data_IF_812352457244
#
_entry.id   IF_812352457244
#
_cell.length_a   1.000
_cell.length_b   1.000
_cell.length_c   1.000
_cell.angle_alpha   90.00
_cell.angle_beta   90.00
_cell.angle_gamma   90.00
#
_symmetry.space_group_name_H-M   'P 1'
#
loop_
_entity.id
_entity.type
_entity.pdbx_description
1 polymer ?
#
# COMPACT_ATOMS: atom_id res chain seq x y z
N UNK A 1 21.17 31.92 26.18
CA UNK A 1 20.84 31.12 24.80
C UNK A 1 19.18 30.13 25.30
N UNK A 2 19.32 30.11 26.74
CA UNK A 2 18.23 28.64 26.55
C UNK A 2 16.62 29.27 26.72
N UNK A 3 16.34 30.49 26.82
CA UNK A 3 14.74 30.70 26.51
C UNK A 3 13.94 30.40 25.27
N UNK A 4 14.75 31.10 24.40
CA UNK A 4 13.90 31.21 23.17
C UNK A 4 13.94 29.84 22.66
N UNK A 5 15.19 28.95 22.68
CA UNK A 5 14.87 27.46 22.59
C UNK A 5 13.74 26.51 23.26
N UNK A 6 13.54 26.73 24.48
CA UNK A 6 12.12 26.53 25.02
C UNK A 6 10.85 26.35 24.49
N UNK A 7 10.59 27.53 24.53
CA UNK A 7 9.75 28.73 23.80
C UNK A 7 9.60 27.84 22.39
N UNK A 8 10.66 27.78 21.36
CA UNK A 8 10.93 27.20 20.03
C UNK A 8 10.20 25.27 20.43
N UNK A 9 10.66 24.96 21.08
CA UNK A 9 10.03 23.70 21.65
C UNK A 9 9.24 22.87 22.17
N UNK A 10 8.20 24.09 22.87
CA UNK A 10 6.79 24.28 23.03
C UNK A 10 5.91 24.52 22.05
N UNK A 11 6.73 25.91 21.31
CA UNK A 11 5.58 26.10 19.89
C UNK A 11 5.39 24.80 19.26
N UNK A 12 6.49 24.06 19.19
CA UNK A 12 6.27 22.49 18.22
C UNK A 12 5.26 21.55 18.78
N UNK A 13 5.76 21.20 20.12
CA UNK A 13 4.53 20.65 20.21
C UNK A 13 3.35 20.32 20.49
N UNK A 14 2.92 22.35 20.70
CA UNK A 14 1.67 22.25 20.62
C UNK A 14 1.00 22.24 19.39
N UNK A 15 1.97 22.65 18.17
CA UNK A 15 1.28 22.54 16.88
C UNK A 15 1.36 20.98 16.37
N UNK A 16 2.25 20.23 16.63
CA UNK A 16 2.24 18.74 16.51
C UNK A 16 0.73 18.61 17.47
N UNK A 17 0.49 18.58 18.29
CA UNK A 17 -0.48 18.07 19.19
C UNK A 17 -2.35 18.67 18.56
N UNK A 18 -2.21 20.18 18.33
CA UNK A 18 -3.01 20.26 17.07
C UNK A 18 -3.52 19.42 16.28
N UNK A 19 -2.10 19.32 15.03
CA UNK A 19 -2.53 18.93 13.82
C UNK A 19 -2.99 17.28 14.18
N UNK A 20 -2.31 17.06 15.38
CA UNK A 20 -2.78 15.15 15.56
C UNK A 20 -4.01 15.14 16.00
N UNK A 21 -4.91 16.04 16.46
CA UNK A 21 -6.21 16.15 17.11
C UNK A 21 -7.35 16.10 15.95
N UNK A 22 -6.43 17.03 15.03
CA UNK A 22 -7.32 17.57 13.63
C UNK A 22 -7.34 16.03 12.66
N UNK A 23 -5.94 15.51 12.74
CA UNK A 23 -6.43 13.97 11.86
C UNK A 23 -7.09 13.40 12.34
N UNK A 24 -7.20 13.22 13.89
CA UNK A 24 -8.03 12.45 14.34
C UNK A 24 -9.41 12.37 14.59
N UNK A 25 -9.57 13.22 14.13
CA UNK A 25 -11.42 13.76 14.32
C UNK A 25 -12.56 13.10 13.77
N UNK A 26 -11.67 12.79 12.20
CA UNK A 26 -12.59 12.16 11.34
C UNK A 26 -12.94 10.48 11.58
N UNK A 27 -11.58 10.17 12.31
CA UNK A 27 -11.59 8.77 12.77
C UNK A 27 -12.71 8.86 14.04
N UNK A 28 -12.83 9.47 14.81
CA UNK A 28 -13.69 9.67 16.19
C UNK A 28 -15.10 9.63 15.38
N UNK A 29 -15.11 10.29 14.55
CA UNK A 29 -16.16 10.50 13.85
C UNK A 29 -16.89 9.28 13.21
N UNK A 30 -15.98 8.24 12.35
CA UNK A 30 -16.31 7.14 12.02
C UNK A 30 -16.72 6.64 12.92
N UNK A 31 -15.95 6.36 14.18
CA UNK A 31 -16.24 5.34 15.41
C UNK A 31 -17.52 5.42 16.17
N UNK A 32 -17.91 6.98 16.06
CA UNK A 32 -18.93 7.09 16.93
C UNK A 32 -20.33 6.80 15.91
N UNK A 33 -20.56 7.50 14.75
CA UNK A 33 -21.52 6.68 13.42
C UNK A 33 -22.03 5.71 13.66
N UNK A 34 -20.65 4.66 13.53
CA UNK A 34 -20.74 2.95 13.30
C UNK A 34 -21.91 2.49 14.65
N UNK A 35 -21.41 3.23 15.81
CA UNK A 35 -21.90 2.80 17.04
C UNK A 35 -23.83 3.43 17.15
N UNK A 36 -24.14 4.07 15.86
CA UNK A 36 -25.43 4.79 16.15
C UNK A 36 -26.41 4.18 15.75
N UNK A 37 -27.67 3.73 15.81
CA UNK A 37 -28.62 3.54 15.16
C UNK A 37 -29.07 4.46 13.94
N UNK A 38 -29.94 3.78 12.93
CA UNK A 38 -30.15 4.24 11.32
C UNK A 38 -31.27 5.48 11.97
N UNK A 39 -31.15 6.28 12.51
CA UNK A 39 -32.34 6.81 12.97
C UNK A 39 -32.09 8.03 13.88
N UNK A 40 -30.63 7.86 14.46
CA UNK A 40 -29.92 9.05 14.90
C UNK A 40 -28.84 9.59 14.28
N UNK A 41 -28.46 9.03 12.45
CA UNK A 41 -27.63 9.60 12.11
C UNK A 41 -27.57 11.35 11.68
N UNK A 42 -28.53 11.71 11.34
CA UNK A 42 -29.04 12.83 11.01
C UNK A 42 -29.78 13.58 12.22
N UNK A 43 -29.56 13.43 13.98
CA UNK A 43 -30.08 14.22 14.68
C UNK A 43 -29.76 15.71 14.47
N UNK A 44 -30.77 16.63 14.80
CA UNK A 44 -30.17 17.74 15.59
C UNK A 44 -30.49 18.46 16.79
N UNK A 45 -29.60 18.42 17.92
CA UNK A 45 -28.53 18.93 17.41
C UNK A 45 -27.45 17.71 16.91
N UNK A 46 -26.56 17.48 15.88
CA UNK A 46 -25.36 16.45 15.93
C UNK A 46 -24.75 15.53 17.17
N UNK A 47 -24.85 14.51 17.66
CA UNK A 47 -24.65 14.09 18.48
C UNK A 47 -23.33 13.41 18.17
N UNK A 48 -22.45 13.55 18.78
CA UNK A 48 -20.70 13.52 18.96
C UNK A 48 -20.41 12.00 19.37
N UNK A 49 -21.35 11.81 20.81
CA UNK A 49 -21.06 10.54 21.43
C UNK A 49 -23.22 9.93 21.43
N UNK A 50 -23.09 9.03 21.03
CA UNK A 50 -24.31 8.12 20.98
C UNK A 50 -25.04 7.71 21.62
N UNK A 51 -26.20 7.98 22.22
CA UNK A 51 -26.76 7.88 23.46
C UNK A 51 -27.30 6.65 23.82
N UNK A 52 -27.52 5.86 22.61
CA UNK A 52 -27.79 4.50 22.65
C UNK A 52 -26.96 3.79 21.55
N UNK A 53 -25.58 3.33 21.98
CA UNK A 53 -24.51 2.72 21.45
C UNK A 53 -24.90 1.41 20.70
N UNK A 54 -25.20 1.14 19.70
CA UNK A 54 -25.39 -0.40 19.40
C UNK A 54 -24.15 -1.01 18.08
N UNK A 55 -24.10 -2.09 18.52
CA UNK A 55 -23.05 -2.91 17.35
C UNK A 55 -23.72 -3.67 16.36
N UNK A 56 -25.32 -3.15 15.97
CA UNK A 56 -25.97 -3.56 14.79
C UNK A 56 -25.14 -3.52 13.18
N UNK A 57 -24.89 -2.48 13.34
CA UNK A 57 -24.27 -1.70 12.21
C UNK A 57 -22.56 -3.03 11.76
N UNK A 58 -22.41 -3.48 13.02
CA UNK A 58 -20.75 -4.83 12.71
C UNK A 58 -21.79 -6.17 12.25
N UNK A 59 -22.99 -6.20 12.80
CA UNK A 59 -23.66 -7.34 12.35
C UNK A 59 -24.08 -7.68 10.96
N UNK A 60 -24.63 -6.38 10.88
CA UNK A 60 -25.20 -6.05 9.57
C UNK A 60 -24.12 -6.15 8.55
N UNK A 61 -22.90 -5.40 8.92
CA UNK A 61 -21.14 -5.63 7.46
C UNK A 61 -21.06 -7.04 7.09
N UNK A 62 -21.26 -8.09 8.38
CA UNK A 62 -21.20 -9.78 8.08
C UNK A 62 -22.15 -10.25 7.36
N UNK A 63 -23.77 -9.81 7.82
CA UNK A 63 -24.36 -9.94 6.58
C UNK A 63 -24.67 -9.77 4.88
N UNK A 64 -24.44 -8.39 4.99
CA UNK A 64 -24.33 -8.14 3.71
C UNK A 64 -23.34 -8.84 2.76
N UNK A 65 -22.63 -9.43 2.50
CA UNK A 65 -21.66 -10.18 2.13
C UNK A 65 -20.53 -11.16 2.80
N UNK A 66 -19.94 -11.51 1.86
CA UNK A 66 -19.54 -12.73 2.66
C UNK A 66 -18.06 -11.98 3.26
N UNK A 67 -18.18 -11.54 3.79
CA UNK A 67 -17.07 -10.74 4.83
C UNK A 67 -15.67 -11.26 5.19
N UNK A 68 -15.51 -12.76 5.57
CA UNK A 68 -14.03 -13.49 5.65
C UNK A 68 -14.04 -13.80 4.60
N UNK A 69 -14.13 -14.03 3.44
CA UNK A 69 -13.73 -14.86 2.13
C UNK A 69 -13.02 -13.18 1.41
N UNK A 70 -13.82 -11.90 1.38
CA UNK A 70 -13.69 -10.66 0.91
C UNK A 70 -12.21 -9.87 1.96
N UNK A 71 -12.17 -9.96 3.00
CA UNK A 71 -10.84 -9.93 3.59
C UNK A 71 -9.10 -11.13 2.85
N UNK A 72 -9.79 -12.13 2.94
CA UNK A 72 -9.50 -13.44 2.22
C UNK A 72 -8.69 -12.98 0.93
N UNK A 73 -9.79 -12.91 -0.14
CA UNK A 73 -9.05 -12.23 -1.14
C UNK A 73 -8.24 -10.88 -1.55
N UNK A 74 -8.55 -10.02 -0.73
CA UNK A 74 -7.69 -9.13 -0.62
C UNK A 74 -6.30 -9.07 -0.17
N UNK A 75 -6.36 -10.02 1.27
CA UNK A 75 -5.05 -10.70 1.64
C UNK A 75 -3.98 -10.63 1.00
N UNK A 76 -4.81 -11.97 0.39
CA UNK A 76 -3.71 -12.83 -1.07
C UNK A 76 -3.29 -12.17 -2.00
N UNK A 77 -4.31 -11.15 -2.67
CA UNK A 77 -4.22 -10.14 -3.71
C UNK A 77 -3.09 -9.27 -3.32
N UNK A 78 -2.97 -8.66 -2.18
CA UNK A 78 -2.07 -7.50 -1.85
C UNK A 78 -0.86 -8.44 -1.94
N UNK A 79 -1.03 -9.67 -0.56
CA UNK A 79 0.70 -10.26 -0.53
C UNK A 79 1.17 -10.36 -1.71
N UNK A 80 0.40 -11.34 -2.04
CA UNK A 80 0.94 -11.65 -3.78
C UNK A 80 1.50 -10.34 -4.93
N UNK A 81 0.84 -9.63 -5.10
CA UNK A 81 0.86 -8.46 -5.97
C UNK A 81 2.29 -7.50 -5.04
N UNK A 82 2.39 -7.63 -3.80
CA UNK A 82 3.43 -7.46 -3.44
C UNK A 82 4.87 -7.80 -3.15
N UNK A 83 4.63 -9.16 -3.03
CA UNK A 83 5.84 -10.31 -3.20
C UNK A 83 6.31 -10.47 -4.72
N UNK A 84 5.70 -10.67 -5.79
CA UNK A 84 5.75 -10.48 -6.98
C UNK A 84 6.53 -9.26 -7.38
N UNK A 85 5.87 -8.29 -7.53
CA UNK A 85 6.81 -6.57 -7.26
C UNK A 85 7.84 -6.61 -6.49
N UNK A 86 8.31 -6.74 -5.33
CA UNK A 86 9.58 -7.21 -4.70
C UNK A 86 10.31 -7.71 -5.68
N UNK A 87 10.45 -9.02 -5.89
CA UNK A 87 11.18 -10.12 -6.44
C UNK A 87 11.29 -8.96 -8.16
N UNK A 88 10.51 -8.74 -8.76
CA UNK A 88 10.45 -8.69 -9.77
C UNK A 88 11.36 -7.13 -9.91
N UNK A 89 11.37 -6.35 -9.06
CA UNK A 89 11.81 -5.28 -8.90
C UNK A 89 13.19 -5.38 -8.60
N UNK A 90 13.63 -5.96 -7.47
CA UNK A 90 14.82 -5.97 -6.75
C UNK A 90 15.61 -6.65 -8.27
N UNK A 91 14.95 -8.45 -8.28
CA UNK A 91 16.21 -8.39 -9.47
C UNK A 91 16.55 -7.59 -11.06
N UNK A 92 15.56 -7.03 -11.36
CA UNK A 92 15.65 -5.79 -12.34
C UNK A 92 17.16 -4.86 -11.47
N UNK A 93 16.18 -4.04 -10.49
CA UNK A 93 17.48 -3.09 -9.76
C UNK A 93 18.89 -3.67 -9.98
N UNK A 94 18.79 -4.91 -9.71
CA UNK A 94 20.16 -5.94 -9.76
C UNK A 94 20.87 -5.30 -10.85
N UNK A 95 20.29 -5.74 -11.66
CA UNK A 95 20.38 -6.05 -13.53
C UNK A 95 20.71 -4.42 -13.68
N UNK A 96 20.59 -3.42 -13.22
CA UNK A 96 20.79 -2.48 -14.01
C UNK A 96 21.93 -1.55 -13.06
N UNK A 97 21.96 -2.14 -11.72
CA UNK A 97 22.91 -1.41 -10.92
C UNK A 97 24.01 -2.07 -10.75
N UNK A 98 24.33 -3.03 -11.17
CA UNK A 98 25.25 -4.14 -10.35
C UNK A 98 25.87 -4.85 -11.85
N UNK A 99 24.93 -5.60 -12.90
CA UNK A 99 25.40 -5.93 -14.18
C UNK A 99 26.05 -5.04 -14.91
N UNK A 100 27.02 -5.73 -16.07
CA UNK A 100 27.60 -4.86 -16.80
C UNK A 100 27.07 -5.22 -18.42
N UNK A 101 25.87 -4.81 -19.04
CA UNK A 101 25.39 -5.03 -20.09
C UNK A 101 25.42 -3.76 -21.39
N UNK A 102 25.62 -4.20 -22.32
CA UNK A 102 25.19 -2.99 -23.34
C UNK A 102 24.05 -2.26 -23.49
N UNK A 103 23.73 -1.04 -23.73
CA UNK A 103 23.12 -0.09 -23.31
C UNK A 103 21.70 0.18 -21.99
N UNK A 104 22.38 -0.64 -20.49
CA UNK A 104 21.93 -0.84 -19.27
C UNK A 104 21.61 0.86 -19.60
N UNK A 105 21.87 1.51 -19.41
CA UNK A 105 21.21 3.28 -18.81
C UNK A 105 20.40 3.55 -19.92
N UNK A 106 20.53 3.67 -20.97
CA UNK A 106 19.71 3.56 -21.89
C UNK A 106 18.12 2.90 -21.81
N UNK A 107 18.26 1.64 -21.84
CA UNK A 107 16.65 0.49 -21.31
C UNK A 107 16.34 1.50 -20.14
N UNK A 108 17.33 1.88 -19.07
CA UNK A 108 16.76 2.17 -17.74
C UNK A 108 16.00 3.50 -17.85
N UNK A 109 16.40 4.40 -18.32
CA UNK A 109 15.66 5.59 -18.96
C UNK A 109 14.53 5.42 -19.78
N UNK A 110 14.37 4.50 -20.62
CA UNK A 110 13.72 4.00 -21.64
C UNK A 110 12.32 3.42 -20.28
N UNK A 111 12.88 2.43 -19.66
CA UNK A 111 11.72 2.17 -18.62
C UNK A 111 11.39 3.05 -17.65
N UNK A 112 11.84 3.89 -16.76
CA UNK A 112 11.55 4.93 -15.97
C UNK A 112 10.69 5.95 -16.56
N UNK A 113 10.69 6.06 -18.01
CA UNK A 113 10.07 7.33 -18.62
C UNK A 113 8.64 6.76 -19.38
N UNK A 114 8.45 5.05 -18.78
CA UNK A 114 6.99 4.86 -18.79
C UNK A 114 5.94 5.41 -17.47
N UNK A 115 6.86 5.45 -16.36
CA UNK A 115 6.05 5.99 -15.09
C UNK A 115 5.28 8.05 -15.96
N UNK A 116 6.18 8.44 -17.12
CA UNK A 116 5.39 9.72 -17.31
C UNK A 116 4.22 9.31 -17.62
N UNK A 117 3.51 8.47 -18.18
CA UNK A 117 2.37 7.80 -18.58
C UNK A 117 1.26 7.25 -17.22
N UNK A 118 0.25 8.31 -17.01
CA UNK A 118 -0.82 8.39 -16.39
C UNK A 118 -1.06 6.62 -15.91
N UNK A 119 -1.70 6.43 -14.99
CA UNK A 119 -1.81 4.85 -15.13
C UNK A 119 -3.77 4.81 -15.51
N UNK A 120 -4.37 5.95 -15.69
CA UNK A 120 -5.98 6.20 -16.28
C UNK A 120 -5.48 6.04 -17.79
N UNK A 121 -4.75 6.29 -18.24
CA UNK A 121 -4.67 6.37 -19.68
C UNK A 121 -3.91 4.82 -20.17
N UNK A 122 -3.87 4.04 -19.61
CA UNK A 122 -3.51 2.63 -19.75
C UNK A 122 -4.59 1.70 -19.22
N UNK A 123 -5.52 2.02 -18.48
CA UNK A 123 -6.60 1.24 -17.87
C UNK A 123 -7.20 0.39 -19.35
N UNK A 124 -7.66 0.85 -20.24
CA UNK A 124 -8.42 0.04 -21.37
C UNK A 124 -7.69 -0.43 -22.11
N UNK A 125 -6.69 -0.31 -22.48
CA UNK A 125 -5.60 -0.74 -23.40
C UNK A 125 -5.77 -1.96 -22.48
N UNK A 126 -4.78 -1.73 -21.37
CA UNK A 126 -4.36 -3.40 -20.19
C UNK A 126 -6.15 -4.18 -20.28
N UNK A 127 -6.88 -3.51 -19.91
CA UNK A 127 -8.36 -4.66 -19.67
C UNK A 127 -8.64 -5.78 -20.83
N UNK A 128 -8.21 -4.12 -22.62
CA UNK A 128 -8.38 -5.41 -23.46
C UNK A 128 -7.15 -6.59 -23.51
N UNK A 129 -6.20 -6.30 -23.06
CA UNK A 129 -4.65 -7.15 -22.90
C UNK A 129 -5.30 -8.65 -21.96
N UNK A 130 -5.55 -7.93 -20.92
CA UNK A 130 -6.58 -9.14 -19.74
C UNK A 130 -7.49 -10.10 -20.43
N UNK A 131 -8.90 -9.72 -21.19
CA UNK A 131 -9.59 -9.94 -21.70
C UNK A 131 -8.90 -11.09 -22.99
N UNK A 132 -8.25 -10.44 -23.96
CA UNK A 132 -7.56 -11.32 -25.11
C UNK A 132 -6.73 -12.79 -24.38
N UNK A 133 -6.12 -12.01 -22.97
CA UNK A 133 -5.47 -13.79 -21.98
C UNK A 133 -6.24 -14.64 -21.81
N UNK A 134 -7.54 -14.10 -21.55
CA UNK A 134 -8.68 -14.89 -21.05
C UNK A 134 -8.60 -14.73 -19.44
N UNK A 135 -7.71 -13.89 -18.97
CA UNK A 135 -7.89 -13.72 -17.73
C UNK A 135 -8.84 -12.98 -16.98
N UNK A 136 -10.03 -12.07 -17.36
CA UNK A 136 -11.07 -11.63 -16.68
C UNK A 136 -11.48 -12.33 -15.94
N UNK A 137 -11.96 -11.71 -14.16
CA UNK A 137 -12.70 -12.98 -13.66
C UNK A 137 -11.68 -13.47 -12.76
N UNK A 138 -10.47 -13.12 -13.26
CA UNK A 138 -9.40 -14.45 -12.03
C UNK A 138 -8.51 -13.17 -11.44
N UNK A 139 -7.97 -13.85 -10.36
CA UNK A 139 -6.96 -12.98 -9.38
C UNK A 139 -5.67 -12.38 -10.69
N UNK A 140 -5.29 -13.31 -11.24
CA UNK A 140 -4.26 -13.47 -12.25
C UNK A 140 -4.33 -11.88 -12.92
N UNK A 141 -5.49 -11.64 -13.00
CA UNK A 141 -5.47 -10.20 -13.94
C UNK A 141 -5.52 -8.84 -12.94
N UNK A 142 -5.52 -9.21 -11.80
CA UNK A 142 -5.43 -7.96 -10.40
C UNK A 142 -3.73 -7.96 -10.49
N UNK A 143 -3.24 -9.26 -10.47
CA UNK A 143 -1.82 -9.61 -9.85
C UNK A 143 -0.70 -9.38 -10.61
N UNK A 144 -1.06 -9.81 -12.26
CA UNK A 144 0.42 -9.88 -13.43
C UNK A 144 0.56 -8.19 -13.81
N UNK A 145 -0.10 -6.95 -13.76
CA UNK A 145 0.22 -5.70 -14.15
C UNK A 145 1.32 -5.33 -12.73
N UNK A 146 1.67 -5.97 -11.76
CA UNK A 146 2.14 -5.49 -10.71
C UNK A 146 4.05 -5.89 -11.08
N UNK A 147 4.28 -7.12 -11.62
CA UNK A 147 5.64 -7.78 -12.55
C UNK A 147 6.26 -5.94 -12.79
N UNK A 148 5.42 -4.67 -13.64
CA UNK A 148 5.93 -3.96 -14.23
C UNK A 148 6.08 -3.04 -13.39
N UNK A 149 6.82 -2.60 -12.21
CA UNK A 149 6.70 -1.19 -10.87
C UNK A 149 7.95 -0.62 -11.50
N UNK A 150 7.75 0.64 -12.52
CA UNK A 150 9.22 1.11 -12.43
C UNK A 150 9.86 2.31 -11.12
N UNK A 151 8.67 2.56 -10.38
CA UNK A 151 9.02 2.96 -9.11
C UNK A 151 9.60 2.55 -8.48
N UNK A 152 9.12 1.03 -8.07
CA UNK A 152 9.88 0.07 -7.09
C UNK A 152 11.46 -0.35 -8.03
N UNK A 153 11.66 -0.67 -9.11
CA UNK A 153 12.38 -0.66 -9.90
C UNK A 153 13.61 0.94 -9.30
N UNK A 154 13.02 1.93 -9.82
CA UNK A 154 14.11 3.52 -9.64
C UNK A 154 14.38 3.47 -8.28
N UNK A 155 13.60 2.67 -7.31
CA UNK A 155 13.93 3.36 -5.60
C UNK A 155 15.11 2.48 -5.53
N UNK A 156 15.08 0.73 -5.43
CA UNK A 156 16.01 -0.10 -5.12
C UNK A 156 17.33 -0.19 -6.47
N UNK A 157 17.18 0.75 -7.53
CA UNK A 157 18.30 0.97 -8.54
C UNK A 157 19.32 1.99 -7.89
N UNK A 158 18.52 3.20 -7.30
CA UNK A 158 19.11 4.16 -6.47
C UNK A 158 20.03 3.62 -5.36
N UNK A 159 19.05 2.54 -4.11
CA UNK A 159 19.80 2.04 -3.17
C UNK A 159 20.78 0.99 -3.48
N UNK A 160 20.85 0.24 -4.66
CA UNK A 160 22.10 -0.36 -4.79
C UNK A 160 23.35 -0.06 -5.39
N UNK A 161 22.66 1.17 -6.25
CA UNK A 161 24.15 1.87 -6.35
C UNK A 161 24.79 2.60 -5.24
N UNK A 162 24.61 2.60 -4.20
CA UNK A 162 24.95 3.22 -3.08
C UNK A 162 26.14 1.69 -2.13
N UNK A 163 25.58 0.41 -2.72
CA UNK A 163 26.08 -0.26 -1.93
C UNK A 163 27.86 -0.06 -2.97
N UNK A 164 29.16 -0.21 -2.44
CA UNK A 164 30.01 -0.62 -3.03
C UNK A 164 30.37 -1.78 -3.81
N UNK A 165 31.13 -1.89 -4.80
CA UNK A 165 31.06 -2.84 -5.38
C UNK A 165 32.43 -4.24 -4.94
N UNK A 166 32.89 -3.76 -3.97
CA UNK A 166 34.10 -4.37 -3.14
C UNK A 166 33.34 -5.42 -2.46
N UNK A 167 32.00 -5.69 -1.97
CA UNK A 167 31.69 -6.29 -1.09
C UNK A 167 30.66 -7.34 -2.41
N UNK A 168 30.30 -7.51 -3.81
CA UNK A 168 30.33 -8.32 -5.02
C UNK A 168 31.63 -8.72 -5.57
N UNK A 169 32.91 -8.21 -5.20
CA UNK A 169 34.04 -8.45 -5.84
C UNK A 169 34.58 -9.82 -4.91
N UNK A 170 34.22 -9.31 -3.51
CA UNK A 170 34.94 -10.22 -2.60
C UNK A 170 34.02 -11.44 -2.44
N UNK A 171 32.66 -11.70 -2.82
CA UNK A 171 31.74 -12.53 -3.07
C UNK A 171 32.24 -13.27 -4.33
N UNK A 172 32.44 -12.47 -5.81
CA UNK A 172 32.83 -13.37 -6.58
C UNK A 172 34.32 -13.89 -6.44
N UNK A 173 35.45 -13.62 -5.61
CA UNK A 173 36.41 -14.10 -5.62
C UNK A 173 36.05 -15.16 -4.76
N UNK A 174 35.69 -14.92 -3.52
CA UNK A 174 34.84 -16.27 -2.95
C UNK A 174 34.00 -17.52 -3.57
N UNK A 175 34.14 -17.78 -5.02
CA UNK A 175 33.46 -18.45 -5.65
C UNK A 175 31.87 -18.34 -6.19
N UNK A 176 31.20 -17.32 -5.35
CA UNK A 176 29.94 -17.05 -5.13
C UNK A 176 29.50 -16.62 -6.81
N UNK A 177 28.26 -17.31 -7.49
CA UNK A 177 27.67 -16.94 -8.72
C UNK A 177 27.05 -16.05 -8.32
N UNK A 178 26.69 -15.42 -9.81
CA UNK A 178 25.47 -14.05 -9.15
C UNK A 178 24.27 -13.97 -8.76
N UNK A 179 23.87 -15.06 -9.29
CA UNK A 179 22.48 -14.91 -8.33
C UNK A 179 22.44 -14.91 -6.95
N UNK A 180 23.69 -15.89 -6.13
CA UNK A 180 24.29 -15.84 -5.19
C UNK A 180 24.77 -14.55 -3.94
N UNK A 181 25.52 -14.14 -5.50
CA UNK A 181 25.80 -12.34 -4.64
C UNK A 181 24.53 -11.71 -4.57
N UNK A 182 23.40 -11.62 -5.30
CA UNK A 182 22.03 -11.00 -5.74
C UNK A 182 21.74 -11.60 -4.38
N UNK A 183 21.15 -12.81 -3.86
CA UNK A 183 20.63 -13.25 -2.86
C UNK A 183 20.58 -12.90 -1.19
N UNK A 184 22.41 -13.07 -1.02
CA UNK A 184 23.30 -13.19 0.01
C UNK A 184 23.72 -11.92 0.53
N UNK A 185 24.39 -10.87 -0.67
CA UNK A 185 24.86 -9.87 -0.16
C UNK A 185 24.26 -8.54 -0.84
N UNK A 186 23.61 -8.40 -2.13
CA UNK A 186 22.41 -7.02 -2.28
C UNK A 186 21.23 -7.27 -1.87
N UNK A 187 20.31 -7.81 -2.15
CA UNK A 187 19.36 -8.03 -1.27
C UNK A 187 19.38 -7.79 0.31
N UNK A 188 19.85 -8.55 1.15
CA UNK A 188 20.18 -7.92 2.56
C UNK A 188 20.19 -6.61 2.83
N UNK A 189 20.89 -5.55 1.74
CA UNK A 189 21.81 -4.66 2.12
C UNK A 189 20.65 -3.90 1.20
N UNK A 190 19.96 -4.11 0.74
CA UNK A 190 18.75 -3.12 0.33
C UNK A 190 17.55 -3.29 1.69
N UNK A 191 17.47 -4.37 2.57
CA UNK A 191 16.12 -4.85 3.48
C UNK A 191 15.62 -3.18 3.63
N UNK A 192 16.36 -1.93 4.14
CA UNK A 192 15.05 -1.08 4.67
C UNK A 192 14.39 -0.84 3.80
N UNK A 193 15.24 -0.56 2.29
CA UNK A 193 14.50 0.05 0.72
C UNK A 193 12.90 -0.88 0.64
N UNK A 194 13.42 -2.56 0.69
CA UNK A 194 12.51 -3.33 0.45
C UNK A 194 11.21 -3.16 1.42
N UNK A 195 11.66 -2.93 2.54
CA UNK A 195 10.98 -2.96 4.49
C UNK A 195 9.85 -1.71 3.44
N UNK A 196 10.37 -0.22 2.80
CA UNK A 196 9.81 0.38 3.11
C UNK A 196 8.97 0.09 1.32
N UNK A 197 9.12 -0.24 0.51
CA UNK A 197 8.37 -0.75 -0.70
C UNK A 197 7.33 -1.47 -0.40
N UNK A 198 7.51 -2.69 0.44
CA UNK A 198 6.71 -3.89 0.71
C UNK A 198 5.42 -3.31 1.41
N UNK A 199 5.47 -2.47 2.11
CA UNK A 199 4.57 -1.49 2.98
C UNK A 199 3.70 -0.53 2.49
N UNK A 200 4.23 0.06 1.23
CA UNK A 200 3.55 1.01 0.50
C UNK A 200 3.07 0.31 -1.20
N UNK A 201 3.71 -0.46 -1.36
CA UNK A 201 3.18 -1.77 -2.34
C UNK A 201 2.02 -2.46 -1.99
N UNK A 202 2.13 -2.95 -0.36
CA UNK A 202 0.46 -3.67 0.01
C UNK A 202 -0.38 -2.33 0.23
N UNK A 203 0.02 -1.55 0.48
CA UNK A 203 -1.22 -0.62 0.93
C UNK A 203 -2.06 -0.01 -0.74
N UNK A 204 -0.86 -0.09 -1.43
CA UNK A 204 -1.55 0.32 -2.75
C UNK A 204 -2.48 -0.55 -3.69
N UNK A 205 -2.02 -1.94 -3.64
CA UNK A 205 -3.22 -3.05 -3.80
C UNK A 205 -3.99 -3.34 -2.73
N UNK A 206 -3.83 -3.28 -0.74
CA UNK A 206 -5.09 -3.05 -0.24
C UNK A 206 -6.44 -2.32 -1.01
N UNK A 207 -5.94 -0.94 -0.91
CA UNK A 207 -6.91 0.33 -1.17
C UNK A 207 -7.02 -0.10 -2.43
N UNK A 208 -6.72 -0.88 -3.75
CA UNK A 208 -7.43 -0.81 -4.74
C UNK A 208 -8.22 -0.59 -5.01
N UNK A 209 -9.61 -0.07 -5.83
CA UNK A 209 -10.68 -0.06 -5.83
C UNK A 209 -11.04 -0.70 -7.42
N UNK A 210 -10.49 0.64 -8.44
CA UNK A 210 -10.96 0.59 -10.21
C UNK A 210 -10.34 -0.73 -10.57
N UNK A 211 -9.35 -1.02 -10.75
CA UNK A 211 -8.64 -1.87 -11.08
C UNK A 211 -9.65 -3.03 -11.06
N UNK A 212 -9.13 -3.71 -9.77
CA UNK A 212 -10.34 -5.10 -9.14
C UNK A 212 -11.69 -4.97 -9.93
N UNK A 213 -12.33 -3.91 -10.15
CA UNK A 213 -14.00 -3.57 -9.90
C UNK A 213 -14.09 -3.90 -10.96
N UNK A 214 -13.06 -3.44 -12.32
CA UNK A 214 -13.22 -3.70 -14.05
C UNK A 214 -12.85 -5.58 -13.83
N UNK A 215 -11.85 -6.00 -12.92
CA UNK A 215 -11.35 -7.19 -13.76
C UNK A 215 -12.07 -8.50 -13.01
N UNK A 216 -12.65 -7.82 -11.36
CA UNK A 216 -13.50 -9.18 -10.98
C UNK A 216 -15.03 -9.16 -10.88
N UNK A 217 -15.59 -9.77 -11.63
CA UNK A 217 -17.02 -9.85 -12.03
C UNK A 217 -17.93 -11.17 -10.98
N UNK A 218 -17.05 -11.65 -10.49
CA UNK A 218 -17.71 -12.84 -9.28
C UNK A 218 -17.73 -12.14 -8.09
N UNK A 219 -19.10 -12.38 -7.26
CA UNK A 219 -19.08 -11.69 -6.13
C UNK A 219 -18.40 -12.32 -5.35
N UNK A 220 -17.84 -13.64 -5.28
CA UNK A 220 -17.05 -14.68 -4.78
C UNK A 220 -15.38 -14.43 -4.17
N UNK A 221 -15.06 -13.62 -6.13
CA UNK A 221 -13.93 -12.90 -5.43
C UNK A 221 -13.66 -11.47 -5.91
N UNK A 222 -14.56 -10.91 -5.27
CA UNK A 222 -14.68 -9.32 -5.35
C UNK A 222 -13.34 -9.09 -3.84
N UNK A 223 -12.58 -7.88 -4.12
CA UNK A 223 -11.86 -7.63 -2.68
C UNK A 223 -12.45 -6.35 -1.67
N UNK A 224 -11.90 -6.32 -0.84
CA UNK A 224 -12.85 -6.25 0.37
C UNK A 224 -13.32 -3.90 -0.28
N UNK A 225 -12.46 -3.12 -1.13
CA UNK A 225 -12.80 -2.14 -1.34
C UNK A 225 -13.90 -1.98 -2.28
N UNK A 226 -13.94 -3.07 -2.95
CA UNK A 226 -15.13 -3.55 -4.06
C UNK A 226 -16.70 -3.64 -3.23
N UNK A 227 -16.32 -4.46 -2.49
CA UNK A 227 -17.68 -5.11 -1.32
C UNK A 227 -17.81 -3.97 -0.47
N UNK A 228 -17.11 -2.59 0.20
CA UNK A 228 -17.79 -1.76 0.81
C UNK A 228 -17.95 -1.18 0.01
N UNK A 229 -17.63 -0.87 -0.93
CA UNK A 229 -18.44 0.20 -2.44
C UNK A 229 -20.49 -0.56 -2.38
N UNK A 230 -20.45 -1.76 -2.38
CA UNK A 230 -21.62 -1.84 -2.05
C UNK A 230 -22.35 -1.83 -0.85
N UNK A 231 -21.85 -1.64 -0.30
CA UNK A 231 -22.91 -0.71 1.17
C UNK A 231 -23.45 0.75 0.55
N UNK A 232 -22.74 1.56 -0.52
CA UNK A 232 -23.65 2.58 -0.78
C UNK A 232 -24.39 1.84 -1.37
N UNK A 233 -25.58 2.12 -1.13
CA UNK A 233 -26.94 1.76 -1.75
C UNK A 233 -27.18 2.76 -2.88
N UNK A 234 -27.47 2.25 -3.89
CA UNK A 234 -28.45 3.20 -4.86
C UNK A 234 -29.52 4.45 -4.76
N UNK A 235 -30.39 3.98 -3.48
CA UNK A 235 -31.46 4.60 -2.93
C UNK A 235 -31.42 5.62 -1.45
N UNK A 236 -30.08 4.46 -1.00
CA UNK A 236 -29.76 5.11 0.48
C UNK A 236 -28.87 4.32 0.69
N UNK A 237 -27.81 5.10 1.18
CA UNK A 237 -26.65 4.60 1.95
C UNK A 237 -27.13 4.80 3.49
N UNK A 238 -26.72 3.44 3.75
CA UNK A 238 -26.38 3.67 5.41
C UNK A 238 -25.05 3.90 5.98
N UNK A 239 -24.49 4.69 6.31
CA UNK A 239 -23.72 5.68 6.55
C UNK A 239 -23.07 5.00 7.99
N UNK A 240 -23.82 4.11 8.89
CA UNK A 240 -23.66 3.46 10.08
C UNK A 240 -22.48 2.27 9.66
N UNK A 241 -23.44 1.61 8.30
CA UNK A 241 -22.83 0.02 8.32
C UNK A 241 -21.26 0.43 7.54
N UNK A 242 -21.76 1.56 6.83
CA UNK A 242 -20.13 2.23 6.11
C UNK A 242 -19.14 2.38 6.75
N UNK A 243 -19.34 2.99 7.70
CA UNK A 243 -18.29 3.50 8.58
C UNK A 243 -18.09 2.19 9.65
N UNK A 244 -18.94 1.31 9.96
CA UNK A 244 -18.51 0.43 10.72
C UNK A 244 -17.48 -0.66 9.55
N UNK A 245 -17.94 -0.93 8.42
CA UNK A 245 -17.12 -1.76 7.48
C UNK A 245 -15.84 -1.40 7.26
N UNK A 246 -15.94 0.26 7.22
CA UNK A 246 -14.57 0.71 6.96
C UNK A 246 -13.60 1.14 8.13
N UNK A 247 -14.12 1.13 9.23
CA UNK A 247 -13.18 0.85 10.44
C UNK A 247 -12.54 -0.92 10.51
N UNK A 248 -13.48 -1.81 10.26
CA UNK A 248 -13.20 -2.94 10.18
C UNK A 248 -11.83 -3.16 8.88
N UNK A 249 -11.55 -2.67 8.07
CA UNK A 249 -11.11 -2.68 6.57
C UNK A 249 -9.58 -2.07 7.01
N UNK A 250 -9.64 -1.32 7.89
CA UNK A 250 -8.49 -0.41 8.54
C UNK A 250 -7.60 -1.03 9.53
N UNK A 251 -8.11 -2.21 10.14
CA UNK A 251 -7.48 -3.08 10.97
C UNK A 251 -6.42 -3.55 10.51
N UNK A 252 -6.20 -4.58 9.20
CA UNK A 252 -4.89 -4.94 8.86
C UNK A 252 -4.11 -3.90 8.13
N UNK A 253 -4.26 -2.77 7.77
CA UNK A 253 -3.52 -1.98 7.69
C UNK A 253 -2.61 -1.25 8.77
N UNK A 254 -3.56 -1.01 10.04
CA UNK A 254 -2.92 -0.63 11.38
C UNK A 254 -2.22 -1.29 11.73
N UNK A 255 -2.15 -2.71 11.55
CA UNK A 255 -1.75 -4.06 12.22
C UNK A 255 -0.18 -3.80 11.40
N UNK A 256 -0.41 -3.59 10.32
CA UNK A 256 0.84 -4.07 9.32
C UNK A 256 1.50 -2.89 9.47
N UNK A 257 1.21 -1.23 9.65
CA UNK A 257 1.78 -0.80 10.04
C UNK A 257 2.35 -0.37 11.31
N UNK A 258 1.89 -0.63 12.62
CA UNK A 258 2.22 -1.34 13.83
C UNK A 258 3.90 -1.79 13.60
N UNK A 259 3.59 -3.25 13.00
CA UNK A 259 4.76 -4.07 12.85
C UNK A 259 5.93 -3.56 11.85
N UNK A 260 5.84 -2.55 10.93
CA UNK A 260 6.81 -1.79 10.00
C UNK A 260 7.08 -0.91 10.07
N UNK A 261 6.32 0.21 10.90
CA UNK A 261 7.17 1.55 11.53
C UNK A 261 8.77 1.35 11.85
N UNK A 262 8.88 0.86 12.71
CA UNK A 262 10.51 0.83 12.56
C UNK A 262 11.43 0.47 11.61
N UNK A 263 11.13 0.03 10.77
CA UNK A 263 11.92 -0.19 9.18
C UNK A 263 11.88 0.82 8.60
N UNK A 264 10.50 1.68 8.82
CA UNK A 264 9.98 3.35 7.90
C UNK A 264 10.74 4.18 8.44
N UNK A 265 11.50 4.14 9.84
CA UNK A 265 12.09 5.04 10.60
C UNK A 265 13.69 5.54 10.37
N UNK A 266 13.97 3.78 10.09
CA UNK A 266 15.44 3.34 9.66
C UNK A 266 15.70 3.98 8.04
N UNK A 267 14.43 3.70 7.46
CA UNK A 267 14.93 4.23 5.87
C UNK A 267 15.02 5.52 5.21
N UNK A 268 13.80 5.90 6.31
CA UNK A 268 14.12 7.66 5.99
C UNK A 268 14.98 8.31 6.56
N UNK A 269 15.72 8.37 7.37
CA UNK A 269 17.24 8.76 7.93
C UNK A 269 18.25 8.05 6.80
N UNK A 270 18.08 7.36 6.21
CA UNK A 270 19.08 6.93 5.28
C UNK A 270 19.34 7.27 4.52
N UNK A 271 18.36 8.11 3.67
CA UNK A 271 18.19 9.12 2.58
C UNK A 271 18.13 10.46 2.86
N UNK A 272 18.01 10.76 4.29
CA UNK A 272 18.02 12.38 4.46
C UNK A 272 19.10 12.80 5.00
N UNK A 273 20.27 12.35 5.20
CA UNK A 273 21.56 12.85 5.78
C UNK A 273 22.57 12.95 4.52
N UNK A 274 22.51 13.96 3.95
CA UNK A 274 23.54 14.77 3.13
C UNK A 274 23.52 16.42 3.78
N UNK A 275 23.70 16.54 5.00
CA UNK A 275 24.12 17.99 4.88
C UNK A 275 25.48 17.77 6.18
#
# INVERSE_FOLDING_TARGET
>A
MTHKKKIGTVAYYVVGILIAILAIIPFLWMVSTSLKARGALMSIPIEWIPKEPTVASYVKVFSKFPFFSTIGNSLFISETYTFITLISASMAAFAFAKLKFPKADLLLKVFLATMMIPTQVTIIPLFVVMNKMSLINSYASVILPSIFRPFAVFLLVQQMRTIPNDYLDAASIDGASTFTVYFKVALPLCAPTLATLSITTFMESWNDYLWPLLMLTDKTKMTLPIALSTLNGQFATEYNVLMAGSLISMIPIILIYCFAQKYFQNGMMAGGIKG
#
